data_IF_271898376620
#
_entry.id   IF_271898376620
#
_cell.length_a   1.000
_cell.length_b   1.000
_cell.length_c   1.000
_cell.angle_alpha   90.00
_cell.angle_beta   90.00
_cell.angle_gamma   90.00
#
_symmetry.space_group_name_H-M   'P 1'
#
loop_
_entity.id
_entity.type
_entity.pdbx_description
1 polymer ?
#
# COMPACT_ATOMS: atom_id res chain seq x y z
N UNK A 1 -0.23 -17.28 -2.76
CA UNK A 1 -1.73 -16.52 -2.31
C UNK A 1 -2.63 -16.57 -3.63
N UNK A 2 -3.83 -16.98 -2.85
CA UNK A 2 -4.85 -16.60 -3.86
C UNK A 2 -5.72 -15.14 -3.96
N UNK A 3 -5.53 -15.29 -5.70
CA UNK A 3 -6.39 -13.54 -5.45
C UNK A 3 -7.36 -14.10 -6.64
N UNK A 4 -7.74 -12.71 -7.23
CA UNK A 4 -8.66 -12.63 -8.49
C UNK A 4 -8.54 -11.20 -8.86
N UNK A 5 -8.74 -11.38 -10.64
CA UNK A 5 -8.23 -9.75 -11.21
C UNK A 5 -9.31 -9.64 -11.98
N UNK A 6 -9.86 -8.43 -11.56
CA UNK A 6 -11.04 -7.43 -12.87
C UNK A 6 -10.08 -6.66 -13.94
N UNK A 7 -10.84 -7.10 -14.95
CA UNK A 7 -9.85 -6.09 -15.93
C UNK A 7 -11.30 -5.23 -16.35
N UNK A 8 -11.14 -3.62 -16.54
CA UNK A 8 -11.77 -2.93 -17.35
C UNK A 8 -11.56 -2.09 -18.31
N UNK A 9 -11.64 -3.14 -19.18
CA UNK A 9 -11.38 -2.10 -20.64
C UNK A 9 -11.49 -0.42 -20.80
N UNK A 10 -10.53 0.31 -21.08
CA UNK A 10 -11.04 1.66 -21.52
C UNK A 10 -11.70 1.75 -22.87
N UNK A 11 -12.75 2.48 -23.04
CA UNK A 11 -13.53 3.46 -24.04
C UNK A 11 -12.82 3.78 -25.05
N UNK A 12 -11.59 4.78 -24.59
CA UNK A 12 -10.55 5.48 -25.83
C UNK A 12 -9.44 4.63 -26.04
N UNK A 13 -9.30 3.74 -27.15
CA UNK A 13 -8.16 3.34 -27.13
C UNK A 13 -6.58 4.14 -27.68
N UNK A 14 -6.89 5.71 -27.51
CA UNK A 14 -5.65 6.45 -28.13
C UNK A 14 -4.68 6.64 -26.96
N UNK A 15 -5.39 6.68 -25.53
CA UNK A 15 -4.77 7.08 -24.51
C UNK A 15 -3.81 5.91 -24.03
N UNK A 16 -2.73 6.43 -23.64
CA UNK A 16 -1.37 5.45 -22.74
C UNK A 16 -2.35 3.76 -21.58
N UNK A 17 -3.51 4.72 -20.98
CA UNK A 17 -4.18 3.80 -20.24
C UNK A 17 -4.85 2.81 -21.39
N UNK A 18 -4.96 1.56 -21.33
CA UNK A 18 -6.00 0.49 -22.20
C UNK A 18 -6.94 0.12 -21.57
N UNK A 19 -6.59 -0.47 -19.89
CA UNK A 19 -7.39 -0.92 -19.25
C UNK A 19 -6.99 -1.09 -17.38
N UNK A 20 -8.03 -0.59 -16.69
CA UNK A 20 -7.73 -0.42 -15.23
C UNK A 20 -8.51 -1.91 -14.97
N UNK A 21 -7.47 -2.23 -13.95
CA UNK A 21 -7.36 -3.68 -13.39
C UNK A 21 -7.74 -3.24 -11.81
N UNK A 22 -8.47 -4.19 -11.07
CA UNK A 22 -8.57 -4.46 -9.44
C UNK A 22 -7.82 -5.83 -9.18
N UNK A 23 -7.46 -6.12 -8.37
CA UNK A 23 -6.50 -7.39 -7.16
C UNK A 23 -7.24 -7.32 -6.34
N UNK A 24 -8.09 -8.47 -6.47
CA UNK A 24 -9.07 -9.13 -4.87
C UNK A 24 -7.71 -10.07 -4.45
N UNK A 25 -6.79 -9.93 -2.69
CA UNK A 25 -6.21 -11.12 -2.17
C UNK A 25 -6.71 -11.88 -1.18
N UNK A 26 -7.52 -13.18 -1.23
CA UNK A 26 -8.17 -14.43 -0.46
C UNK A 26 -9.28 -13.50 -0.25
N UNK A 27 -10.00 -13.01 -1.25
CA UNK A 27 -11.09 -12.77 -1.34
C UNK A 27 -11.62 -11.46 0.01
N UNK A 28 -10.80 -11.02 0.67
CA UNK A 28 -10.36 -9.91 1.89
C UNK A 28 -10.18 -8.68 1.93
N UNK A 29 -9.38 -8.85 0.46
CA UNK A 29 -8.29 -7.40 0.57
C UNK A 29 -8.02 -6.78 -0.66
N UNK A 30 -8.64 -5.53 -1.38
CA UNK A 30 -8.63 -5.18 -2.72
C UNK A 30 -7.39 -4.32 -2.88
N UNK A 31 -6.93 -4.40 -4.37
CA UNK A 31 -6.35 -3.05 -4.66
C UNK A 31 -6.70 -2.50 -5.92
N UNK A 32 -7.10 -1.18 -5.93
CA UNK A 32 -7.48 -0.66 -7.13
C UNK A 32 -7.17 0.31 -7.93
N UNK A 33 -7.28 0.99 -8.67
CA UNK A 33 -6.39 1.70 -9.63
C UNK A 33 -4.83 1.13 -10.34
N UNK A 34 -4.91 -0.11 -10.32
CA UNK A 34 -4.16 -0.75 -11.09
C UNK A 34 -4.40 -0.76 -12.82
N UNK A 35 -3.32 -0.05 -13.54
CA UNK A 35 -3.56 -0.17 -14.95
C UNK A 35 -2.82 -0.52 -16.09
N UNK A 36 -3.04 -1.02 -17.16
CA UNK A 36 -2.91 -1.57 -18.13
C UNK A 36 -2.27 -0.42 -19.29
N UNK A 37 -0.95 -0.45 -19.60
CA UNK A 37 -0.27 0.75 -20.13
C UNK A 37 0.35 0.62 -21.48
N UNK A 38 0.57 1.19 -22.53
CA UNK A 38 1.42 1.18 -23.39
C UNK A 38 2.31 2.04 -23.37
N UNK A 39 3.70 1.48 -23.93
CA UNK A 39 4.66 2.50 -23.93
C UNK A 39 4.63 2.79 -25.44
N UNK A 40 5.53 4.25 -25.72
CA UNK A 40 5.63 4.36 -26.97
C UNK A 40 6.25 3.73 -28.08
N UNK A 41 6.35 2.43 -27.65
CA UNK A 41 7.03 1.30 -28.81
C UNK A 41 6.00 0.00 -29.24
N UNK A 42 4.67 0.17 -28.53
CA UNK A 42 3.72 -0.29 -28.83
C UNK A 42 3.70 -1.97 -27.28
N UNK A 43 4.90 -1.57 -26.39
CA UNK A 43 4.78 -2.51 -25.48
C UNK A 43 3.71 -2.21 -24.34
N UNK A 44 3.03 -3.76 -23.96
CA UNK A 44 2.11 -3.73 -22.87
C UNK A 44 2.65 -3.44 -21.73
N UNK A 45 2.40 -2.78 -20.48
CA UNK A 45 2.77 -2.97 -19.05
C UNK A 45 1.90 -2.85 -18.12
N UNK A 46 2.45 -3.46 -17.04
CA UNK A 46 1.22 -2.56 -15.37
C UNK A 46 1.81 -1.73 -15.23
N UNK A 47 0.90 -0.71 -14.43
CA UNK A 47 1.49 0.45 -13.65
C UNK A 47 0.73 0.05 -12.37
N UNK A 48 1.18 0.19 -11.38
CA UNK A 48 0.21 -0.15 -9.94
C UNK A 48 -0.50 1.10 -9.82
N UNK A 49 -1.06 1.47 -8.48
CA UNK A 49 -1.77 2.69 -8.36
C UNK A 49 -0.05 3.48 -7.53
N UNK A 50 -0.40 4.34 -7.87
CA UNK A 50 1.03 5.59 -7.32
C UNK A 50 0.82 6.90 -6.84
N UNK A 51 1.54 7.94 -6.22
CA UNK A 51 1.47 9.03 -6.02
C UNK A 51 2.63 9.67 -6.05
N UNK A 52 2.57 11.15 -6.27
CA UNK A 52 3.82 11.76 -5.84
C UNK A 52 4.45 12.14 -4.95
N UNK A 53 5.64 11.66 -5.16
CA UNK A 53 6.76 11.87 -3.44
C UNK A 53 7.01 13.00 -3.53
N UNK A 54 7.78 13.46 -2.27
CA UNK A 54 8.46 14.90 -2.47
C UNK A 54 9.61 15.40 -3.12
N UNK A 55 10.22 14.08 -3.56
CA UNK A 55 11.44 14.03 -4.42
C UNK A 55 11.46 14.42 -5.87
N UNK A 56 12.60 14.81 -6.00
CA UNK A 56 12.52 14.93 -7.49
C UNK A 56 14.00 13.76 -8.37
N UNK A 57 13.80 13.41 -9.41
CA UNK A 57 14.96 12.66 -9.98
C UNK A 57 16.53 13.81 -10.48
N UNK A 58 17.05 13.45 -11.32
CA UNK A 58 18.67 14.03 -11.28
C UNK A 58 17.91 14.73 -12.47
N UNK A 59 17.25 14.98 -13.07
CA UNK A 59 16.52 15.83 -13.98
C UNK A 59 15.44 16.48 -13.78
N UNK A 60 15.53 16.89 -12.12
CA UNK A 60 14.34 17.74 -11.61
C UNK A 60 12.90 17.36 -11.86
N UNK A 61 12.33 16.24 -12.34
CA UNK A 61 11.49 15.65 -12.46
C UNK A 61 10.82 15.03 -11.43
N UNK A 62 9.56 15.12 -10.85
CA UNK A 62 8.43 14.28 -9.70
C UNK A 62 9.19 12.45 -9.35
N UNK A 63 10.09 12.17 -8.37
CA UNK A 63 9.64 10.65 -8.17
C UNK A 63 7.77 10.40 -7.94
N UNK A 64 7.70 9.36 -8.62
CA UNK A 64 6.62 8.65 -8.54
C UNK A 64 6.66 7.48 -7.48
N UNK A 65 5.74 6.99 -6.47
CA UNK A 65 6.56 6.19 -5.57
C UNK A 65 5.18 5.25 -5.51
N UNK A 66 5.02 3.77 -5.37
CA UNK A 66 3.72 3.06 -5.58
C UNK A 66 3.32 2.70 -4.61
N UNK A 67 1.64 2.64 -3.57
CA UNK A 67 1.03 2.77 -2.90
C UNK A 67 1.26 1.08 -2.54
N UNK A 68 1.17 0.43 -3.49
CA UNK A 68 1.19 -1.23 -3.46
C UNK A 68 2.07 -1.62 -4.71
N UNK A 69 2.99 -3.04 -4.18
CA UNK A 69 3.73 -3.43 -5.14
C UNK A 69 4.24 -4.78 -4.73
N UNK A 70 4.45 -5.69 -5.59
CA UNK A 70 5.05 -7.18 -5.26
C UNK A 70 6.39 -6.44 -5.09
N UNK A 71 6.85 -7.27 -3.78
CA UNK A 71 7.77 -7.53 -3.23
C UNK A 71 8.97 -8.46 -3.61
N UNK A 72 7.96 -9.32 -4.23
CA UNK A 72 9.19 -10.58 -5.42
C UNK A 72 9.00 -10.76 -6.47
N UNK A 73 10.13 -11.23 -7.11
CA UNK A 73 10.36 -10.86 -8.35
C UNK A 73 9.15 -12.14 -8.93
N UNK A 74 9.18 -13.24 -8.29
CA UNK A 74 8.25 -14.71 -8.78
C UNK A 74 6.95 -13.72 -8.61
N UNK A 75 6.50 -13.40 -7.64
CA UNK A 75 4.96 -12.94 -7.49
C UNK A 75 4.77 -11.79 -8.10
N UNK A 76 5.83 -10.64 -8.77
CA UNK A 76 5.68 -9.61 -9.69
C UNK A 76 5.21 -10.47 -11.04
N UNK A 77 6.13 -11.27 -11.71
CA UNK A 77 6.03 -12.17 -12.69
C UNK A 77 4.42 -12.30 -12.79
N UNK A 78 4.38 -12.94 -11.84
CA UNK A 78 3.30 -13.93 -12.36
C UNK A 78 1.65 -13.15 -12.01
N UNK A 79 2.05 -11.87 -11.23
CA UNK A 79 0.56 -11.25 -11.12
C UNK A 79 0.80 -10.33 -12.39
N UNK A 80 1.83 -9.72 -12.78
CA UNK A 80 1.96 -8.46 -13.90
C UNK A 80 1.68 -10.15 -15.71
N UNK A 81 2.09 -10.70 -15.39
CA UNK A 81 2.10 -11.71 -16.72
C UNK A 81 0.53 -11.95 -16.45
N UNK A 82 -0.46 -12.38 -15.69
CA UNK A 82 -1.67 -12.78 -15.24
C UNK A 82 -2.44 -11.38 -16.29
N UNK A 83 -2.24 -10.59 -15.29
CA UNK A 83 -3.32 -8.84 -15.63
C UNK A 83 -3.29 -8.97 -17.06
N UNK A 84 -2.19 -8.96 -17.67
CA UNK A 84 -1.20 -8.31 -19.10
C UNK A 84 -2.34 -9.64 -19.92
N UNK A 85 -2.25 -10.86 -19.42
CA UNK A 85 -2.81 -12.39 -20.21
C UNK A 85 -4.20 -11.93 -20.21
N UNK A 86 -4.73 -11.71 -19.40
CA UNK A 86 -6.50 -11.59 -19.11
C UNK A 86 -6.77 -10.21 -19.90
N UNK A 87 -6.08 -9.42 -19.62
CA UNK A 87 -6.16 -8.50 -20.90
C UNK A 87 -6.35 -8.38 -22.44
N UNK A 88 -5.39 -9.27 -22.98
CA UNK A 88 -5.12 -9.66 -24.02
C UNK A 88 -6.41 -10.28 -24.80
N UNK A 89 -6.43 -11.54 -24.01
CA UNK A 89 -7.70 -12.93 -24.01
C UNK A 89 -8.87 -11.71 -23.81
N UNK A 90 -9.07 -10.91 -23.69
CA UNK A 90 -10.27 -10.29 -23.16
C UNK A 90 -10.71 -10.86 -22.24
N UNK A 91 -10.37 -11.88 -21.01
CA UNK A 91 -10.77 -12.37 -19.82
C UNK A 91 -10.96 -11.34 -18.87
N UNK A 92 -12.65 -11.23 -18.85
CA UNK A 92 -12.66 -9.63 -17.49
C UNK A 92 -12.46 -10.00 -16.42
N UNK A 93 -12.22 -11.71 -15.58
CA UNK A 93 -12.69 -11.94 -14.36
C UNK A 93 -11.67 -13.15 -14.27
N UNK A 94 -10.52 -13.56 -13.77
CA UNK A 94 -9.88 -14.72 -13.51
C UNK A 94 -9.66 -14.89 -11.62
N UNK A 95 -9.05 -15.66 -11.84
CA UNK A 95 -8.74 -16.56 -10.46
C UNK A 95 -7.87 -16.97 -10.36
N UNK A 96 -6.87 -16.81 -9.42
CA UNK A 96 -5.54 -17.62 -9.18
C UNK A 96 -5.82 -18.13 -7.67
N UNK A 97 -5.44 -19.88 -7.51
CA UNK A 97 -5.33 -20.23 -6.31
C UNK A 97 -4.02 -20.85 -6.48
N UNK A 98 -3.73 -20.34 -5.35
CA UNK A 98 -2.57 -20.58 -4.27
C UNK A 98 -2.51 -21.36 -3.48
N UNK A 99 -1.55 -22.14 -2.53
CA UNK A 99 -1.32 -23.30 -1.73
C UNK A 99 -1.65 -22.98 -0.38
N UNK A 100 -2.69 -21.83 0.18
CA UNK A 100 -2.49 -21.28 1.53
C UNK A 100 -3.89 -20.41 1.01
N UNK A 101 -5.14 -20.76 2.18
CA UNK A 101 -6.30 -19.96 2.33
C UNK A 101 -6.15 -18.73 2.99
N UNK A 102 -5.21 -19.12 4.47
CA UNK A 102 -4.66 -18.11 4.92
C UNK A 102 -3.80 -16.74 4.37
N UNK A 103 -4.07 -15.76 4.96
CA UNK A 103 -3.01 -14.69 4.21
C UNK A 103 -2.31 -14.33 5.19
N UNK A 104 -0.78 -14.07 5.79
CA UNK A 104 0.10 -14.05 6.47
C UNK A 104 0.24 -12.27 6.24
N UNK A 105 -0.19 -12.09 7.56
CA UNK A 105 0.21 -10.05 7.77
C UNK A 105 1.33 -9.94 8.43
N UNK A 106 2.65 -9.06 7.29
CA UNK A 106 3.61 -8.39 8.55
C UNK A 106 3.56 -7.27 8.23
N UNK A 107 4.03 -6.45 9.46
CA UNK A 107 3.41 -4.98 9.66
C UNK A 107 4.82 -4.18 10.02
N UNK A 108 5.32 -3.34 9.64
CA UNK A 108 6.52 -2.42 9.87
C UNK A 108 5.63 -0.82 9.85
N UNK A 109 6.13 -0.05 11.19
CA UNK A 109 5.76 0.82 11.39
C UNK A 109 6.87 2.00 11.81
N UNK A 110 7.02 2.94 11.55
CA UNK A 110 7.53 4.25 11.94
C UNK A 110 6.80 5.32 12.91
N UNK A 111 7.10 5.62 14.14
CA UNK A 111 6.05 6.50 15.05
C UNK A 111 6.91 7.95 14.51
N UNK A 112 6.03 8.56 14.71
CA UNK A 112 5.68 10.30 14.34
C UNK A 112 5.50 11.32 15.25
N UNK A 113 5.83 12.12 15.15
CA UNK A 113 5.79 13.30 16.58
C UNK A 113 4.86 14.77 15.47
N UNK A 114 4.03 13.82 14.79
CA UNK A 114 2.83 15.06 14.65
C UNK A 114 1.67 15.13 15.20
N UNK A 115 0.68 16.30 15.15
CA UNK A 115 -0.37 16.68 15.69
C UNK A 115 -1.71 16.04 15.72
N UNK A 116 -1.74 14.93 14.36
CA UNK A 116 -2.85 14.19 14.00
C UNK A 116 -2.00 12.75 13.49
N UNK A 117 -0.70 12.48 13.22
CA UNK A 117 -0.34 11.67 12.44
C UNK A 117 0.86 10.82 13.72
N UNK A 118 0.57 9.44 14.34
CA UNK A 118 1.14 8.88 15.12
C UNK A 118 2.38 8.22 14.49
N UNK A 119 1.34 7.49 13.75
CA UNK A 119 2.41 6.52 12.86
C UNK A 119 2.36 6.21 11.50
N UNK A 120 3.51 5.94 10.80
CA UNK A 120 3.29 5.73 9.31
C UNK A 120 4.39 4.40 8.74
N UNK A 121 3.37 3.92 8.04
CA UNK A 121 3.90 2.33 7.92
C UNK A 121 3.47 1.75 6.53
N UNK A 122 4.01 0.34 6.66
CA UNK A 122 3.57 -0.48 5.56
C UNK A 122 2.86 -1.99 6.13
N UNK A 123 2.13 -2.44 5.68
CA UNK A 123 1.45 -4.24 5.58
C UNK A 123 2.59 -4.95 4.39
N UNK A 124 2.49 -5.73 4.71
CA UNK A 124 3.08 -6.90 3.99
C UNK A 124 1.72 -8.18 3.88
N UNK A 125 1.74 -8.16 3.20
CA UNK A 125 0.68 -9.84 2.44
C UNK A 125 1.46 -10.86 2.02
N UNK A 126 1.61 -11.93 2.90
CA UNK A 126 2.06 -13.04 2.37
C UNK A 126 3.96 -12.93 1.85
N UNK A 127 4.76 -11.75 2.52
CA UNK A 127 5.49 -11.46 2.13
C UNK A 127 5.63 -11.18 0.72
N UNK A 128 5.34 -11.10 0.32
CA UNK A 128 5.11 -11.00 -1.32
C UNK A 128 4.35 -9.80 -1.76
N UNK A 129 3.43 -9.05 -1.26
CA UNK A 129 2.62 -7.79 -1.60
C UNK A 129 2.94 -7.08 -0.56
N UNK A 130 3.63 -5.23 -0.42
CA UNK A 130 3.48 -5.01 0.04
C UNK A 130 2.14 -3.17 -0.45
N UNK A 131 2.39 -3.03 0.98
CA UNK A 131 1.38 -1.37 0.96
C UNK A 131 1.61 -0.64 1.80
N UNK A 132 2.16 0.37 0.93
CA UNK A 132 3.09 1.42 1.49
C UNK A 132 1.83 3.00 2.05
N UNK A 133 2.77 3.87 3.19
CA UNK A 133 2.05 4.62 3.41
C UNK A 133 0.63 4.53 4.00
N UNK A 134 0.21 3.57 4.79
CA UNK A 134 -0.75 3.34 5.86
C UNK A 134 -0.24 4.06 6.96
N UNK A 135 -1.15 4.44 7.67
CA UNK A 135 -1.15 5.71 8.87
C UNK A 135 -1.76 5.31 9.83
N UNK A 136 -1.54 5.35 11.17
CA UNK A 136 -2.40 5.43 12.23
C UNK A 136 -2.04 7.37 13.01
N UNK A 137 -3.38 7.42 12.42
CA UNK A 137 -3.80 9.16 12.93
C UNK A 137 -4.71 9.22 14.40
N UNK A 138 -4.24 10.02 15.00
CA UNK A 138 -4.95 10.65 16.24
C UNK A 138 -6.85 11.37 15.96
N UNK A 139 -7.77 11.23 16.78
CA UNK A 139 -9.32 11.98 16.48
C UNK A 139 -9.49 12.32 18.05
N UNK A 140 -10.50 12.63 18.26
CA UNK A 140 -10.96 13.38 19.39
C UNK A 140 -11.96 11.73 19.89
N UNK A 141 -12.07 10.84 19.27
CA UNK A 141 -12.34 8.87 19.43
C UNK A 141 -11.86 8.19 19.79
N UNK A 142 -10.16 8.53 19.80
CA UNK A 142 -8.80 7.66 19.54
C UNK A 142 -8.08 7.50 18.32
N UNK A 143 -6.84 6.74 18.27
CA UNK A 143 -6.37 6.54 17.07
C UNK A 143 -7.29 5.28 16.25
N UNK A 144 -6.89 5.86 14.65
CA UNK A 144 -7.29 4.69 13.86
C UNK A 144 -6.37 4.54 13.07
N UNK A 145 -6.78 3.72 12.36
CA UNK A 145 -5.23 4.02 10.75
C UNK A 145 -6.43 3.99 9.68
N UNK A 146 -5.61 5.03 8.44
CA UNK A 146 -6.08 5.39 7.80
C UNK A 146 -5.17 4.61 6.55
N UNK A 147 -6.36 4.16 5.30
CA UNK A 147 -5.76 3.25 4.44
C UNK A 147 -4.70 4.60 3.23
N UNK A 148 -4.03 3.83 2.33
CA UNK A 148 -3.61 5.10 1.22
C UNK A 148 -4.51 5.18 0.22
N UNK A 149 -4.88 6.57 0.12
CA UNK A 149 -6.16 7.10 -0.64
C UNK A 149 -5.22 8.03 -1.35
N UNK A 150 -6.48 8.45 -2.53
CA UNK A 150 -5.90 9.00 -3.68
C UNK A 150 -6.86 9.82 -4.16
N UNK A 151 -6.61 10.97 -4.91
CA UNK A 151 -7.83 11.84 -5.07
C UNK A 151 -8.31 11.73 -6.88
N UNK A 152 -9.80 11.04 -6.63
CA UNK A 152 -10.52 10.53 -7.46
C UNK A 152 -11.28 12.06 -7.71
N UNK A 153 -11.31 12.29 -9.22
CA UNK A 153 -12.09 13.46 -9.85
C UNK A 153 -13.37 12.01 -10.72
N UNK A 154 -14.63 12.15 -9.62
CA UNK A 154 -15.49 11.49 -10.32
C UNK A 154 -16.38 12.77 -11.31
N UNK A 155 -16.36 13.68 -12.17
CA UNK A 155 -16.66 14.80 -12.68
C UNK A 155 -17.87 15.52 -12.26
N UNK A 156 -19.27 15.22 -12.24
CA UNK A 156 -20.11 16.25 -11.44
C UNK A 156 -20.28 15.95 -10.47
N UNK A 157 -19.89 15.08 -9.32
CA UNK A 157 -19.66 14.96 -7.60
C UNK A 157 -18.24 15.72 -7.50
N UNK A 158 -16.99 16.17 -8.45
CA UNK A 158 -16.01 16.54 -8.03
C UNK A 158 -15.26 16.15 -7.69
N UNK A 159 -14.06 16.16 -6.46
CA UNK A 159 -12.75 16.09 -6.46
C UNK A 159 -13.44 14.95 -4.90
N UNK A 160 -12.85 13.75 -4.98
CA UNK A 160 -13.30 12.86 -3.47
C UNK A 160 -12.05 11.88 -3.08
N UNK A 161 -11.26 11.98 -2.23
CA UNK A 161 -10.22 10.72 -1.75
C UNK A 161 -10.69 9.50 -1.49
N UNK A 162 -10.58 8.43 -2.19
CA UNK A 162 -11.04 7.36 -2.36
C UNK A 162 -9.41 6.35 -2.03
N UNK A 163 -9.74 5.35 -1.24
CA UNK A 163 -8.68 4.03 -0.44
C UNK A 163 -8.26 3.84 -1.75
N UNK A 164 -7.25 3.40 -2.16
CA UNK A 164 -6.47 2.60 -3.36
C UNK A 164 -6.48 1.18 -2.86
N UNK A 165 -6.61 0.93 -1.61
CA UNK A 165 -6.94 -0.51 -1.21
C UNK A 165 -6.95 -0.23 0.26
N UNK A 166 -8.07 -1.60 0.41
CA UNK A 166 -8.76 -1.36 1.55
C UNK A 166 -9.34 -2.85 1.70
N UNK A 167 -9.47 -3.34 3.42
CA UNK A 167 -10.21 -4.61 3.40
C UNK A 167 -11.83 -4.55 3.14
N UNK A 168 -12.01 -5.82 2.58
CA UNK A 168 -13.11 -5.89 2.22
C UNK A 168 -14.43 -6.10 3.34
N UNK A 169 -13.79 -7.58 3.73
CA UNK A 169 -14.92 -8.27 4.63
C UNK A 169 -14.55 -7.64 6.40
N UNK A 170 -15.33 -7.48 7.13
CA UNK A 170 -15.60 -6.98 8.48
C UNK A 170 -14.65 -7.51 9.28
N UNK A 171 -14.63 -8.86 9.00
CA UNK A 171 -13.64 -9.85 9.72
C UNK A 171 -12.27 -9.71 9.86
N UNK A 172 -11.77 -9.45 8.68
CA UNK A 172 -10.36 -8.95 7.77
C UNK A 172 -9.95 -7.50 8.36
N UNK A 173 -11.18 -6.57 8.44
CA UNK A 173 -10.71 -5.21 8.57
C UNK A 173 -10.72 -5.13 10.14
N UNK A 174 -11.21 -5.74 11.05
CA UNK A 174 -10.94 -5.64 12.34
C UNK A 174 -9.42 -6.58 12.65
N UNK A 175 -9.33 -7.56 12.05
CA UNK A 175 -8.14 -7.99 12.05
C UNK A 175 -6.63 -7.32 11.95
N UNK A 176 -6.95 -6.59 10.55
CA UNK A 176 -5.74 -5.93 10.10
C UNK A 176 -5.56 -4.71 10.82
N UNK A 177 -6.89 -3.87 11.30
CA UNK A 177 -6.29 -2.61 12.22
C UNK A 177 -6.12 -2.96 13.57
N UNK A 178 -6.57 -3.94 13.98
CA UNK A 178 -6.10 -4.46 15.75
C UNK A 178 -4.63 -4.68 15.73
N UNK A 179 -4.45 -5.38 14.52
CA UNK A 179 -2.84 -5.79 14.03
C UNK A 179 -1.78 -4.62 14.06
N UNK A 180 -2.22 -3.55 13.00
CA UNK A 180 -1.70 -2.29 13.07
C UNK A 180 -1.52 -1.23 14.18
N UNK A 181 -2.69 -1.46 14.97
CA UNK A 181 -2.60 -0.47 15.91
C UNK A 181 -1.74 -1.56 17.43
N UNK A 182 -2.31 -2.64 17.28
CA UNK A 182 -1.30 -3.83 18.53
C UNK A 182 0.31 -3.21 17.84
N UNK A 183 0.26 -3.02 16.41
CA UNK A 183 2.25 -3.20 16.26
C UNK A 183 2.56 -1.65 16.92
N UNK A 184 1.39 -0.63 16.42
CA UNK A 184 2.22 1.03 17.21
C UNK A 184 2.48 0.91 18.06
N UNK A 185 1.46 0.37 19.22
CA UNK A 185 1.99 0.25 20.74
C UNK A 185 3.49 -0.53 21.38
N UNK A 186 3.75 -1.50 20.46
CA UNK A 186 4.57 -2.25 20.91
C UNK A 186 6.27 -1.56 20.02
N UNK A 187 6.36 -0.44 18.76
CA UNK A 187 6.93 0.48 18.50
C UNK A 187 7.38 1.42 19.65
N UNK A 188 6.37 1.98 19.88
CA UNK A 188 6.04 2.77 21.15
C UNK A 188 7.05 2.57 22.39
N UNK A 189 6.62 1.28 22.68
CA UNK A 189 7.60 0.81 24.03
C UNK A 189 8.48 0.53 23.70
N UNK A 190 9.05 0.08 22.86
CA UNK A 190 10.90 -0.15 22.13
C UNK A 190 11.30 1.11 22.35
N UNK A 191 10.72 2.11 22.06
CA UNK A 191 11.81 3.75 21.72
C UNK A 191 11.35 4.27 22.99
N UNK A 192 10.56 4.03 23.98
CA UNK A 192 10.62 4.22 25.36
C UNK A 192 11.78 3.61 25.79
N UNK A 193 11.98 2.29 26.01
CA UNK A 193 13.08 1.72 26.31
C UNK A 193 14.31 1.97 26.06
N UNK A 194 14.48 2.42 24.47
CA UNK A 194 15.39 2.47 24.18
C UNK A 194 16.19 4.28 24.92
N UNK A 195 15.01 5.22 25.01
CA UNK A 195 14.96 6.08 25.63
C UNK A 195 15.56 6.13 27.08
N UNK A 196 14.86 5.11 27.99
CA UNK A 196 15.33 5.03 29.37
C UNK A 196 16.83 4.34 29.25
N UNK A 197 16.82 3.68 28.31
CA UNK A 197 18.50 3.23 28.50
C UNK A 197 19.12 3.96 27.97
N UNK A 198 19.62 5.02 27.59
CA UNK A 198 20.18 6.17 26.24
C UNK A 198 20.63 6.63 28.06
N UNK A 199 19.15 7.65 28.35
CA UNK A 199 19.29 8.49 29.79
C UNK A 199 20.10 7.56 31.18
N UNK A 200 19.96 6.63 31.30
CA UNK A 200 20.79 5.82 32.07
C UNK A 200 22.50 5.65 31.60
N UNK A 201 22.43 5.55 30.58
CA UNK A 201 24.32 5.51 30.10
C UNK A 201 24.57 6.80 29.99
N UNK A 202 24.11 7.98 30.17
CA UNK A 202 24.27 9.42 30.47
C UNK A 202 24.49 10.02 31.51
N UNK A 203 23.90 9.54 33.02
CA UNK A 203 23.91 9.66 34.06
C UNK A 203 25.33 9.79 34.90
N UNK A 204 25.91 8.91 34.12
CA UNK A 204 27.85 8.83 34.45
C UNK A 204 29.14 9.69 33.71
N UNK A 205 28.35 10.37 32.52
CA UNK A 205 29.17 11.10 31.72
C UNK A 205 29.60 12.28 32.23
N UNK A 206 30.54 12.75 32.51
CA UNK A 206 31.06 14.08 32.65
C UNK A 206 30.89 14.95 31.57
N UNK A 207 29.99 15.69 30.86
CA UNK A 207 30.25 16.58 29.99
C UNK A 207 30.94 17.59 29.97
N UNK A 208 31.59 18.52 29.30
CA UNK A 208 32.66 19.12 29.40
C UNK A 208 32.31 20.64 29.70
N UNK A 209 30.28 20.70 29.88
CA UNK A 209 30.03 21.83 30.33
C UNK A 209 29.63 22.18 31.43
N UNK A 210 29.89 20.97 32.26
CA UNK A 210 29.67 21.82 33.90
C UNK A 210 30.89 21.88 34.72
#
# INVERSE_FOLDING_TARGET
MNYSIRIFKTKNQERSTKAYASVTFNKCFIVTGITVRENKNGELFVSMPSYKSKSVDDNGKPVYKEYCNPTTKEFRDELYGNILKNFKEGVNEYEVKGLDDKMEIGISLNTMSGTNLEAIGRVYLDKCFVINNIKVMTSEKGSFVAMPSQLVNRGDEGKKYEDVCFPITKEFRTELYNAILSEKEKVYEKMNEEFIQVDKALDGVETPFR
#
